data_IF_065933224146
#
_entry.id   IF_065933224146
#
_cell.length_a   1.000
_cell.length_b   1.000
_cell.length_c   1.000
_cell.angle_alpha   90.00
_cell.angle_beta   90.00
_cell.angle_gamma   90.00
#
_symmetry.space_group_name_H-M   'P 1'
#
loop_
_entity.id
_entity.type
_entity.pdbx_description
1 polymer ?
#
# COMPACT_ATOMS: atom_id res chain seq x y z
N UNK A 1 -23.31 -7.26 -8.83
CA UNK A 1 -22.38 -6.28 -9.15
C UNK A 1 -23.48 -5.44 -8.53
N UNK A 2 -22.53 -4.93 -7.88
CA UNK A 2 -23.84 -3.53 -6.45
C UNK A 2 -23.72 -2.19 -6.95
N UNK A 3 -24.33 -1.83 -7.82
CA UNK A 3 -24.36 -0.12 -8.26
C UNK A 3 -23.83 0.54 -7.18
N UNK A 4 -22.81 0.62 -7.12
CA UNK A 4 -22.47 1.67 -5.73
C UNK A 4 -22.38 3.64 -6.65
N UNK A 5 -23.19 4.28 -5.62
CA UNK A 5 -22.80 5.20 -6.22
C UNK A 5 -21.83 5.81 -5.66
N UNK A 6 -21.27 6.91 -6.03
CA UNK A 6 -19.98 7.84 -5.86
C UNK A 6 -19.71 8.64 -4.72
N UNK A 7 -21.04 8.89 -3.95
CA UNK A 7 -20.92 9.02 -2.74
C UNK A 7 -21.34 7.97 -1.51
N UNK A 8 -21.62 6.39 -2.11
CA UNK A 8 -21.73 5.43 -1.23
C UNK A 8 -20.17 5.02 -1.31
N UNK A 9 -19.48 4.87 -1.90
CA UNK A 9 -18.20 4.71 -2.24
C UNK A 9 -17.40 5.29 -1.24
N UNK A 10 -17.38 6.46 -1.49
CA UNK A 10 -16.59 7.56 -0.84
C UNK A 10 -17.07 7.87 0.84
N UNK A 11 -18.17 6.97 1.09
CA UNK A 11 -18.72 6.66 2.30
C UNK A 11 -18.28 5.85 2.77
N UNK A 12 -18.20 4.49 2.51
CA UNK A 12 -17.63 3.23 2.31
C UNK A 12 -16.27 3.25 3.52
N UNK A 13 -15.63 2.61 4.83
CA UNK A 13 -14.52 2.87 5.50
C UNK A 13 -13.63 1.83 4.94
N UNK A 14 -14.19 1.01 4.10
CA UNK A 14 -12.97 0.26 3.91
C UNK A 14 -12.23 1.02 2.20
N UNK A 15 -13.20 1.33 1.47
CA UNK A 15 -12.53 2.18 0.21
C UNK A 15 -11.52 3.30 1.24
N UNK A 16 -12.27 3.63 2.15
CA UNK A 16 -12.00 5.17 2.72
C UNK A 16 -10.18 5.01 3.39
N UNK A 17 -9.75 3.62 3.41
CA UNK A 17 -9.08 2.93 4.49
C UNK A 17 -7.81 2.54 3.28
N UNK A 18 -8.69 2.02 2.37
CA UNK A 18 -7.68 1.78 1.19
C UNK A 18 -6.99 2.81 -0.11
N UNK A 19 -7.76 4.09 -0.08
CA UNK A 19 -7.28 4.73 -0.53
C UNK A 19 -6.39 5.90 0.21
N UNK A 20 -6.33 5.70 1.51
CA UNK A 20 -5.40 6.11 2.17
C UNK A 20 -3.87 5.27 2.44
N UNK A 21 -4.52 4.21 2.02
CA UNK A 21 -3.15 3.33 1.73
C UNK A 21 -2.57 3.52 0.60
N UNK A 22 -3.10 3.43 -0.78
CA UNK A 22 -2.54 3.88 -1.75
C UNK A 22 -1.70 5.36 -1.90
N UNK A 23 -2.58 6.59 -1.15
CA UNK A 23 -1.93 7.95 -1.48
C UNK A 23 -0.38 7.43 -0.42
N UNK A 24 -0.57 7.12 1.02
CA UNK A 24 0.48 6.89 1.84
C UNK A 24 1.82 6.07 0.98
N UNK A 25 1.37 4.80 0.31
CA UNK A 25 2.54 4.53 -0.87
C UNK A 25 3.03 5.02 -1.83
N UNK A 26 2.14 5.74 -2.53
CA UNK A 26 2.72 6.71 -3.33
C UNK A 26 3.89 7.76 -2.83
N UNK A 27 3.27 8.49 -1.50
CA UNK A 27 4.16 9.35 -0.72
C UNK A 27 5.40 8.54 -0.64
N UNK A 28 5.71 7.38 0.06
CA UNK A 28 6.52 6.81 0.28
C UNK A 28 7.45 6.44 -0.23
N UNK A 29 7.22 6.02 -1.53
CA UNK A 29 7.92 5.69 -3.06
C UNK A 29 8.47 6.90 -3.47
N UNK A 30 7.92 7.88 -3.36
CA UNK A 30 8.23 9.72 -3.80
C UNK A 30 9.41 9.86 -2.93
N UNK A 31 9.37 9.57 -1.40
CA UNK A 31 9.87 9.93 -0.37
C UNK A 31 11.66 9.19 -0.90
N UNK A 32 11.16 7.88 -1.02
CA UNK A 32 12.55 6.70 -1.37
C UNK A 32 13.19 7.20 -2.03
N UNK A 33 12.77 7.61 -3.84
CA UNK A 33 13.81 8.25 -4.53
C UNK A 33 13.88 9.48 -4.04
N UNK A 34 13.69 10.61 -3.74
CA UNK A 34 14.18 11.31 -3.51
C UNK A 34 15.20 10.92 -2.82
N UNK A 35 15.72 9.77 -1.52
CA UNK A 35 16.66 10.01 -1.26
C UNK A 35 17.74 9.71 -1.68
N UNK A 36 17.87 9.67 -2.90
CA UNK A 36 18.69 8.95 -4.07
C UNK A 36 20.11 9.96 -3.81
N UNK A 37 19.92 11.57 -4.25
CA UNK A 37 21.20 12.52 -3.26
C UNK A 37 21.10 12.09 -2.26
N UNK A 38 22.54 12.24 -1.82
CA UNK A 38 22.98 12.00 -0.21
C UNK A 38 22.54 12.94 0.98
N UNK A 39 22.57 14.33 0.33
CA UNK A 39 22.72 15.45 1.63
C UNK A 39 21.36 15.09 2.42
N UNK A 40 20.11 14.08 1.80
CA UNK A 40 19.12 14.47 3.34
C UNK A 40 18.66 12.59 3.35
N UNK A 41 19.66 11.71 3.68
CA UNK A 41 19.12 10.77 3.52
C UNK A 41 19.26 10.25 5.35
N UNK A 42 19.78 10.76 6.28
CA UNK A 42 19.37 10.44 7.14
C UNK A 42 17.86 10.91 7.96
N UNK A 43 17.33 11.80 7.63
CA UNK A 43 16.08 12.61 7.98
C UNK A 43 14.96 11.76 7.33
N UNK A 44 15.26 11.81 5.52
CA UNK A 44 14.30 11.34 4.74
C UNK A 44 13.91 9.55 4.94
N UNK A 45 14.82 9.15 5.78
CA UNK A 45 14.92 7.93 5.41
C UNK A 45 14.02 7.33 6.81
N UNK A 46 13.97 7.96 7.99
CA UNK A 46 13.19 8.06 9.21
C UNK A 46 11.73 8.39 9.09
N UNK A 47 11.23 9.01 7.99
CA UNK A 47 9.92 9.48 7.52
C UNK A 47 9.91 8.69 6.98
N UNK A 48 10.36 7.81 5.65
CA UNK A 48 9.86 6.90 4.62
C UNK A 48 9.69 5.63 5.73
N UNK A 49 10.34 5.20 6.90
CA UNK A 49 10.07 4.14 7.54
C UNK A 49 9.58 4.10 8.26
N UNK A 50 8.78 5.27 8.51
CA UNK A 50 7.76 5.54 9.55
C UNK A 50 6.12 5.67 8.69
N UNK A 51 6.01 5.88 7.38
CA UNK A 51 5.10 6.01 6.96
C UNK A 51 5.38 4.51 6.46
N UNK A 52 6.06 4.00 5.82
CA UNK A 52 5.66 2.49 5.63
C UNK A 52 5.49 1.70 6.59
N UNK A 53 5.47 1.76 8.03
CA UNK A 53 4.70 1.13 9.18
C UNK A 53 3.31 1.98 9.58
N UNK A 54 2.83 2.81 9.22
CA UNK A 54 1.17 3.26 8.93
C UNK A 54 0.68 2.92 7.75
N UNK A 55 1.35 2.12 6.72
CA UNK A 55 0.54 1.93 5.59
C UNK A 55 0.25 0.50 6.04
N UNK A 56 1.42 -0.50 6.56
CA UNK A 56 0.93 -1.87 6.92
C UNK A 56 -0.02 -1.53 7.72
N UNK A 57 -0.04 -0.83 8.59
CA UNK A 57 -1.00 -0.80 9.87
C UNK A 57 -2.66 -0.16 9.04
N UNK A 58 -2.21 0.72 8.18
CA UNK A 58 -3.97 1.21 8.00
C UNK A 58 -4.40 -0.03 6.76
N UNK A 59 -3.26 -0.75 6.18
CA UNK A 59 -3.87 -1.90 5.35
C UNK A 59 -4.45 -3.62 6.33
N UNK A 60 -3.93 -3.38 7.35
CA UNK A 60 -4.07 -4.32 8.23
C UNK A 60 -5.99 -3.97 8.98
N UNK A 61 -6.07 -2.57 9.05
CA UNK A 61 -7.30 -2.19 9.15
C UNK A 61 -8.08 -2.37 8.06
N UNK A 62 -7.90 -2.06 6.96
CA UNK A 62 -8.63 -2.53 5.53
C UNK A 62 -9.00 -3.64 5.49
N UNK A 63 -8.43 -4.89 5.71
CA UNK A 63 -8.78 -5.90 5.90
C UNK A 63 -10.15 -6.04 6.87
N UNK A 64 -9.46 -5.38 8.20
CA UNK A 64 -10.75 -6.16 9.63
C UNK A 64 -11.92 -5.08 8.84
N UNK A 65 -12.09 -3.98 8.29
CA UNK A 65 -13.44 -3.34 7.97
C UNK A 65 -14.15 -4.32 6.30
N UNK A 66 -13.23 -5.34 5.33
CA UNK A 66 -13.59 -5.20 4.28
C UNK A 66 -14.29 -6.73 4.22
N UNK A 67 -14.38 -7.22 5.46
CA UNK A 67 -14.32 -8.62 5.40
C UNK A 67 -15.54 -8.77 4.61
N UNK A 68 -15.58 -9.74 3.36
CA UNK A 68 -16.67 -10.20 2.32
C UNK A 68 -16.14 -11.44 2.22
N UNK A 69 -16.94 -12.57 2.45
CA UNK A 69 -16.29 -14.14 2.12
C UNK A 69 -16.26 -13.93 0.97
N UNK A 70 -15.44 -14.29 0.05
CA UNK A 70 -15.05 -14.47 -1.23
C UNK A 70 -13.62 -14.40 -1.65
N UNK A 71 -13.23 -15.22 -2.98
CA UNK A 71 -12.22 -15.47 -3.39
C UNK A 71 -11.26 -14.32 -3.51
N UNK A 72 -11.76 -13.13 -3.06
CA UNK A 72 -10.84 -12.29 -3.19
C UNK A 72 -10.26 -11.49 -2.05
N UNK A 73 -10.31 -12.79 -0.55
CA UNK A 73 -9.51 -12.69 0.43
C UNK A 73 -8.99 -12.97 0.41
N UNK A 74 -8.18 -14.05 -0.23
CA UNK A 74 -6.58 -14.73 -0.59
C UNK A 74 -5.90 -13.72 -0.90
N UNK A 75 -6.65 -13.32 -2.41
CA UNK A 75 -5.69 -11.80 -2.78
C UNK A 75 -5.31 -10.82 -1.76
N UNK A 76 -6.33 -10.30 -1.41
CA UNK A 76 -5.23 -9.37 -0.08
C UNK A 76 -4.44 -9.72 0.80
N UNK A 77 -4.88 -10.76 1.66
CA UNK A 77 -3.62 -11.47 2.34
C UNK A 77 -2.32 -11.55 1.85
N UNK A 78 -2.29 -12.20 0.31
CA UNK A 78 -1.01 -12.25 -0.67
C UNK A 78 -0.30 -10.72 -0.66
N UNK A 79 -1.29 -9.48 -1.11
CA UNK A 79 -0.56 -8.87 -0.71
C UNK A 79 -0.40 -7.47 0.24
N UNK A 80 -0.95 -8.22 1.60
CA UNK A 80 -0.11 -8.10 2.51
C UNK A 80 1.08 -8.33 2.97
N UNK A 81 1.49 -10.05 2.79
CA UNK A 81 2.49 -10.70 2.81
C UNK A 81 3.68 -9.79 1.83
N UNK A 82 3.32 -10.02 0.40
CA UNK A 82 3.94 -9.02 -0.11
C UNK A 82 4.38 -8.05 0.61
N UNK A 83 3.81 -6.95 0.95
CA UNK A 83 4.20 -5.74 1.39
C UNK A 83 4.93 -5.90 3.13
N UNK A 84 4.90 -7.16 3.43
CA UNK A 84 5.34 -7.08 4.70
C UNK A 84 7.01 -8.13 4.55
N UNK A 85 6.73 -8.67 3.40
CA UNK A 85 8.40 -9.85 3.17
C UNK A 85 9.01 -9.50 2.00
N UNK A 86 8.54 -9.08 0.87
CA UNK A 86 9.21 -8.69 -0.04
C UNK A 86 9.54 -7.10 0.13
N UNK A 87 9.33 -6.18 0.08
CA UNK A 87 9.04 -4.66 0.54
C UNK A 87 10.56 -4.86 1.33
N UNK A 88 10.42 -5.13 2.51
CA UNK A 88 12.01 -5.21 3.08
C UNK A 88 13.38 -5.73 2.93
N UNK A 89 12.72 -7.18 2.13
CA UNK A 89 14.28 -7.66 2.07
C UNK A 89 14.81 -7.12 0.69
N UNK A 90 14.20 -6.86 -0.40
CA UNK A 90 14.52 -5.92 -1.48
C UNK A 90 15.21 -4.92 -1.07
N UNK A 91 14.96 -4.03 0.08
CA UNK A 91 15.11 -2.92 0.29
C UNK A 91 17.16 -3.28 0.43
N UNK A 92 17.65 -4.62 0.82
CA UNK A 92 18.62 -5.24 1.42
C UNK A 92 19.89 -5.11 0.17
N UNK A 93 18.92 -5.40 -1.22
CA UNK A 93 19.38 -5.68 -2.22
C UNK A 93 20.21 -4.52 -3.16
N UNK A 94 19.37 -4.10 -3.47
CA UNK A 94 19.57 -3.15 -4.29
C UNK A 94 18.46 -1.58 -4.41
N UNK A 95 18.75 -0.76 -4.07
CA UNK A 95 18.24 0.70 -4.08
C UNK A 95 16.82 0.83 -5.25
N UNK A 96 17.34 0.41 -6.49
CA UNK A 96 16.42 0.26 -7.49
C UNK A 96 15.55 -0.65 -7.84
N UNK A 97 16.24 -2.01 -7.35
CA UNK A 97 15.02 -3.01 -7.62
C UNK A 97 13.87 -2.93 -6.86
N UNK A 98 14.46 -2.67 -4.90
CA UNK A 98 13.55 -2.21 -4.51
C UNK A 98 12.32 -1.48 -4.93
N UNK A 99 13.04 0.02 -5.41
CA UNK A 99 11.77 1.06 -6.46
C UNK A 99 10.83 0.08 -7.53
N UNK A 100 11.15 -0.44 -8.03
CA UNK A 100 10.66 -1.39 -8.84
C UNK A 100 9.64 -1.83 -8.05
N UNK A 101 10.11 -3.23 -7.04
CA UNK A 101 8.81 -3.64 -6.69
C UNK A 101 8.14 -3.00 -5.49
N UNK A 102 8.73 -1.84 -5.32
CA UNK A 102 7.72 -0.83 -4.95
C UNK A 102 6.24 -0.27 -5.48
N UNK A 103 6.77 -0.01 -6.32
CA UNK A 103 5.70 0.54 -7.91
C UNK A 103 4.82 -0.83 -8.08
N UNK A 104 5.48 -2.12 -8.44
CA UNK A 104 4.38 -3.16 -8.21
C UNK A 104 3.82 -3.40 -7.27
N UNK A 105 4.01 -3.35 -6.00
CA UNK A 105 3.53 -3.12 -4.65
C UNK A 105 1.72 -2.62 -5.23
N UNK A 106 2.81 -1.03 -5.06
CA UNK A 106 1.47 -0.35 -5.50
C UNK A 106 0.20 -0.72 -6.94
N UNK A 107 0.76 -1.09 -7.92
CA UNK A 107 -0.08 -1.63 -8.57
C UNK A 107 -1.35 -3.35 -8.28
N UNK A 108 -0.42 -3.58 -7.17
CA UNK A 108 -1.25 -4.87 -6.64
C UNK A 108 -2.06 -4.08 -5.90
N UNK A 109 -1.84 -3.30 -4.81
CA UNK A 109 -2.95 -2.37 -4.46
C UNK A 109 -3.80 -1.39 -4.96
N UNK A 110 -4.02 -1.43 -5.60
CA UNK A 110 -4.91 -0.30 -6.85
C UNK A 110 -5.66 -1.60 -7.16
N UNK A 111 -5.12 -3.22 -7.74
CA UNK A 111 -5.82 -4.02 -8.05
C UNK A 111 -6.81 -4.80 -7.00
N UNK A 112 -6.51 -4.39 -6.15
CA UNK A 112 -7.21 -4.78 -4.56
C UNK A 112 -8.13 -3.82 -4.10
N UNK A 113 -7.96 -3.01 -4.75
CA UNK A 113 -9.21 -1.88 -4.28
C UNK A 113 -10.45 -2.02 -5.46
N UNK A 114 -9.65 -2.16 -6.98
CA UNK A 114 -10.50 -2.53 -8.04
C UNK A 114 -11.68 -4.10 -7.75
N UNK A 115 -10.85 -5.14 -7.38
CA UNK A 115 -11.47 -6.16 -7.37
C UNK A 115 -12.62 -6.16 -5.88
N UNK A 116 -12.43 -5.01 -4.84
CA UNK A 116 -13.33 -5.37 -3.70
C UNK A 116 -13.67 -4.81 -2.92
N UNK A 117 -14.24 -3.05 -3.88
CA UNK A 117 -14.67 -2.16 -3.77
C UNK A 117 -15.63 -1.81 -5.07
N UNK A 118 -15.46 -1.92 -6.20
CA UNK A 118 -15.73 -2.23 -7.18
C UNK A 118 -16.72 -3.31 -7.35
#
# INVERSE_FOLDING_TARGET
>A
MRTATLEGLFLDPSFIIIFFVILGTIANILIGVSMLPEDKRKKRFKTHRFIFYVIIFSYGGFLLFSHSPGESELFKYIVLAYFLFIIPLTRRINVTFHAILASLGLILLVGVASFNVL
#
